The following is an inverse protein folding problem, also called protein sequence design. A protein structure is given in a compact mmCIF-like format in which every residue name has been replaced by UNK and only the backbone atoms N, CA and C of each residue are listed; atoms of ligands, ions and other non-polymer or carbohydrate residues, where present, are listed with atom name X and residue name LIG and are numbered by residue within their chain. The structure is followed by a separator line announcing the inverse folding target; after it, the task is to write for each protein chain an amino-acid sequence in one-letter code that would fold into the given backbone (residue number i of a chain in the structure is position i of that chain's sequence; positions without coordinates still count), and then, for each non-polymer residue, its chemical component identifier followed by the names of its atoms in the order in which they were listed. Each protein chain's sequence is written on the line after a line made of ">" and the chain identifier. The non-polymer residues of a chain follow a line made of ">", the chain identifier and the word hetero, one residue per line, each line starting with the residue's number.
data_IF_850096920761
#
_entry.id   IF_850096920761
#
_cell.length_a   1.000
_cell.length_b   1.000
_cell.length_c   1.000
_cell.angle_alpha   90.00
_cell.angle_beta   90.00
_cell.angle_gamma   90.00
#
_symmetry.space_group_name_H-M   'P 1'
#
loop_
_entity.id
_entity.type
_entity.pdbx_description
1 polymer ?
#
# COMPACT_ATOMS: atom_id res chain seq x y z
N UNK A 1 -31.29 -71.99 -20.72
CA UNK A 1 -31.84 -70.43 -20.45
C UNK A 1 -30.57 -70.17 -20.42
N UNK A 2 -30.16 -69.31 -21.01
CA UNK A 2 -28.59 -68.72 -21.24
C UNK A 2 -28.94 -67.01 -20.71
N UNK A 3 -28.48 -66.75 -19.65
CA UNK A 3 -28.32 -65.53 -19.56
C UNK A 3 -27.05 -64.82 -20.28
N UNK A 4 -27.41 -64.09 -20.92
CA UNK A 4 -26.26 -62.98 -21.43
C UNK A 4 -26.01 -61.22 -20.13
N UNK A 5 -24.97 -61.92 -20.25
CA UNK A 5 -24.44 -61.21 -18.93
C UNK A 5 -23.39 -60.20 -19.36
N UNK A 6 -24.45 -58.59 -19.78
CA UNK A 6 -23.17 -57.69 -20.65
C UNK A 6 -22.64 -56.66 -19.64
N UNK A 7 -21.59 -56.67 -18.98
CA UNK A 7 -20.71 -55.42 -18.59
C UNK A 7 -20.03 -55.04 -19.74
N UNK A 8 -20.15 -53.76 -19.46
CA UNK A 8 -19.36 -52.32 -19.42
C UNK A 8 -18.33 -51.99 -18.56
N UNK A 9 -17.10 -52.05 -19.25
CA UNK A 9 -15.92 -51.46 -18.45
C UNK A 9 -16.05 -49.94 -18.79
N UNK A 10 -16.61 -49.05 -17.91
CA UNK A 10 -16.36 -47.65 -18.25
C UNK A 10 -14.88 -46.85 -17.81
N UNK A 11 -13.68 -47.03 -18.82
CA UNK A 11 -12.22 -46.30 -18.22
C UNK A 11 -12.58 -44.88 -18.34
N UNK A 12 -12.98 -44.47 -16.79
CA UNK A 12 -12.74 -42.69 -16.42
C UNK A 12 -11.28 -42.87 -17.03
N UNK A 13 -10.70 -42.38 -17.76
CA UNK A 13 -9.23 -41.45 -17.96
C UNK A 13 -9.07 -40.11 -17.15
N UNK A 14 -7.86 -40.56 -16.34
CA UNK A 14 -7.55 -39.15 -15.23
C UNK A 14 -7.04 -37.73 -16.32
N UNK A 15 -8.01 -36.94 -16.05
CA UNK A 15 -7.66 -35.92 -16.89
C UNK A 15 -5.86 -35.63 -16.02
N UNK A 16 -5.00 -34.91 -16.93
CA UNK A 16 -4.02 -34.05 -16.19
C UNK A 16 -4.32 -32.43 -15.19
N UNK A 17 -4.24 -32.79 -14.05
CA UNK A 17 -4.43 -32.12 -13.48
C UNK A 17 -3.27 -30.98 -13.42
N UNK A 18 -3.60 -29.74 -14.23
CA UNK A 18 -2.81 -28.71 -13.98
C UNK A 18 -2.71 -28.05 -12.61
N UNK A 19 -1.32 -28.59 -12.63
CA UNK A 19 -1.26 -27.45 -10.99
C UNK A 19 -0.04 -26.61 -11.32
N UNK A 20 -1.47 -25.57 -11.47
CA UNK A 20 -0.84 -23.96 -11.26
C UNK A 20 0.05 -23.41 -10.60
N UNK A 21 0.66 -23.09 -10.11
CA UNK A 21 1.53 -22.13 -9.22
C UNK A 21 1.43 -21.12 -9.33
N UNK A 22 0.65 -20.30 -8.27
CA UNK A 22 0.62 -19.05 -8.59
C UNK A 22 1.47 -18.48 -7.07
N UNK A 23 2.57 -17.40 -7.09
CA UNK A 23 3.15 -16.60 -5.99
C UNK A 23 1.70 -16.45 -5.38
N UNK A 24 1.60 -16.50 -4.38
CA UNK A 24 0.34 -15.70 -3.28
C UNK A 24 1.65 -14.81 -1.99
N UNK A 25 2.32 -13.46 -2.89
CA UNK A 25 2.18 -12.86 -1.65
C UNK A 25 1.62 -12.78 -0.52
N UNK A 26 1.59 -13.27 0.80
CA UNK A 26 1.51 -12.84 1.71
C UNK A 26 1.36 -11.53 2.32
N UNK A 27 0.48 -10.94 2.69
CA UNK A 27 1.05 -9.20 3.28
C UNK A 27 0.95 -9.27 4.30
N UNK A 28 2.36 -9.40 5.22
CA UNK A 28 2.61 -9.22 6.54
C UNK A 28 1.46 -8.15 7.06
N UNK A 29 0.84 -8.28 7.93
CA UNK A 29 -0.01 -7.37 8.95
C UNK A 29 1.29 -6.04 9.26
N UNK A 30 0.46 -4.76 9.02
CA UNK A 30 1.37 -3.52 9.40
C UNK A 30 2.35 -3.94 10.59
N UNK A 31 3.59 -4.18 11.23
CA UNK A 31 3.95 -4.37 12.62
C UNK A 31 4.96 -3.35 12.85
N UNK A 32 4.80 -2.86 13.73
CA UNK A 32 5.63 -1.69 14.37
C UNK A 32 7.24 -1.44 13.48
N UNK A 33 7.39 -0.85 12.90
CA UNK A 33 8.64 -0.77 12.16
C UNK A 33 9.15 0.07 12.92
N UNK A 34 10.90 0.23 12.64
CA UNK A 34 11.98 1.07 13.33
C UNK A 34 12.11 2.08 12.74
N UNK A 35 11.61 1.99 11.53
CA UNK A 35 12.24 3.47 10.52
C UNK A 35 11.70 4.83 10.72
N UNK A 36 11.83 5.55 9.48
CA UNK A 36 11.37 6.86 9.93
C UNK A 36 10.30 7.35 8.71
N UNK A 37 10.11 6.11 7.55
CA UNK A 37 9.62 6.50 6.39
C UNK A 37 10.42 7.23 5.47
N UNK A 38 10.20 7.39 3.97
CA UNK A 38 11.23 7.94 2.53
C UNK A 38 9.85 7.87 1.61
N UNK A 39 9.98 9.07 0.97
CA UNK A 39 9.55 9.08 -0.45
C UNK A 39 10.26 9.21 -1.34
N UNK A 40 10.63 8.73 -2.61
CA UNK A 40 10.78 8.23 -3.80
C UNK A 40 10.09 8.86 -4.58
N UNK A 41 11.05 10.04 -5.09
CA UNK A 41 9.82 10.55 -6.44
C UNK A 41 10.86 10.46 -7.61
N UNK A 42 10.85 9.83 -8.85
CA UNK A 42 11.20 9.88 -10.34
C UNK A 42 11.93 10.89 -10.77
N UNK A 43 11.73 12.24 -10.34
CA UNK A 43 12.58 13.10 -11.14
C UNK A 43 13.20 14.27 -9.85
N UNK A 44 12.52 14.15 -8.33
CA UNK A 44 13.23 15.03 -7.58
C UNK A 44 14.21 14.31 -6.79
N UNK A 45 13.86 12.62 -6.69
CA UNK A 45 15.17 11.96 -6.44
C UNK A 45 14.24 11.09 -4.82
N UNK A 46 14.98 11.04 -3.93
CA UNK A 46 14.77 10.42 -2.69
C UNK A 46 14.87 11.03 -1.24
N UNK A 47 13.07 11.18 -0.79
CA UNK A 47 13.84 12.02 0.71
C UNK A 47 13.24 10.98 1.47
N UNK A 48 14.32 11.09 2.81
CA UNK A 48 14.35 10.33 3.58
C UNK A 48 13.43 11.22 4.63
N UNK A 49 12.34 10.86 5.82
CA UNK A 49 12.08 11.04 6.67
C UNK A 49 12.70 11.64 7.78
N UNK A 50 12.89 12.89 8.39
CA UNK A 50 13.89 13.44 9.47
C UNK A 50 12.90 12.68 11.13
N UNK A 51 11.50 12.87 10.95
CA UNK A 51 11.08 12.48 12.19
C UNK A 51 9.86 11.42 11.39
N UNK A 52 9.42 10.43 12.40
CA UNK A 52 8.19 9.77 11.86
C UNK A 52 6.97 10.35 12.10
N UNK A 53 5.68 10.15 11.13
CA UNK A 53 4.52 10.91 11.77
C UNK A 53 3.67 10.40 12.85
N UNK A 54 3.34 11.62 13.56
CA UNK A 54 2.56 11.33 15.12
C UNK A 54 1.45 10.71 14.70
N UNK A 55 0.75 10.29 14.07
CA UNK A 55 -0.36 9.31 13.14
C UNK A 55 -0.93 9.21 12.23
N UNK A 56 -1.41 7.99 11.80
CA UNK A 56 -2.34 8.02 10.32
C UNK A 56 -3.35 7.60 10.53
N UNK A 57 -4.08 7.54 8.79
CA UNK A 57 -5.41 6.96 8.96
C UNK A 57 -5.54 6.25 7.98
N UNK A 58 -6.54 5.73 7.82
CA UNK A 58 -6.56 4.37 6.76
C UNK A 58 -5.44 4.01 5.73
N UNK A 59 -4.19 3.37 7.16
CA UNK A 59 -3.47 2.53 6.85
C UNK A 59 -3.25 1.01 7.18
N UNK A 60 -3.67 0.71 8.31
CA UNK A 60 -3.79 -0.32 9.38
C UNK A 60 -3.95 -1.56 8.45
N UNK A 61 -5.35 -1.69 8.28
CA UNK A 61 -5.79 -2.75 7.08
C UNK A 61 -6.91 -2.88 6.30
N UNK A 62 -7.06 -1.11 5.87
CA UNK A 62 -8.04 -0.22 4.52
C UNK A 62 -7.12 -1.17 3.55
N UNK A 63 -6.10 -1.17 3.34
CA UNK A 63 -5.78 -0.98 2.25
C UNK A 63 -5.42 -2.46 1.97
N UNK A 64 -4.87 -3.32 2.70
CA UNK A 64 -5.11 -4.77 2.29
C UNK A 64 -6.28 -5.69 1.93
N UNK A 65 -6.83 -5.94 1.20
CA UNK A 65 -7.99 -7.13 0.89
C UNK A 65 -7.27 -8.38 1.10
N UNK A 66 -7.70 -9.00 2.10
CA UNK A 66 -7.05 -10.50 2.43
C UNK A 66 -7.26 -11.03 1.41
N UNK A 67 -6.42 -12.00 0.84
CA UNK A 67 -6.84 -13.51 -0.24
C UNK A 67 -7.45 -13.92 -0.25
N UNK A 68 -8.72 -14.39 -0.50
CA UNK A 68 -9.38 -15.22 -0.70
C UNK A 68 -9.17 -16.54 -1.14
N UNK A 69 -9.26 -17.92 -0.47
CA UNK A 69 -9.49 -19.34 -0.26
C UNK A 69 -10.63 -19.77 -0.59
N UNK A 70 -11.24 -20.80 -1.44
CA UNK A 70 -11.85 -21.78 -1.68
C UNK A 70 -11.13 -23.06 -2.06
N UNK A 71 -12.09 -24.02 -1.40
CA UNK A 71 -11.53 -25.15 -1.46
C UNK A 71 -13.02 -26.45 -1.79
N UNK A 72 -12.70 -26.72 -2.72
CA UNK A 72 -13.88 -27.73 -3.71
C UNK A 72 -13.10 -29.21 -3.41
N UNK A 73 -14.12 -29.93 -2.79
CA UNK A 73 -14.60 -31.67 -2.58
C UNK A 73 -14.22 -31.76 -4.07
N UNK A 74 -13.55 -32.97 -4.73
CA UNK A 74 -13.72 -33.47 -5.48
C UNK A 74 -13.67 -35.21 -5.70
N UNK A 75 -13.94 -35.97 -6.62
CA UNK A 75 -14.44 -37.27 -6.58
C UNK A 75 -12.96 -37.93 -6.30
N UNK A 76 -11.84 -37.32 -6.31
CA UNK A 76 -10.41 -37.99 -5.93
C UNK A 76 -9.44 -36.91 -4.95
N UNK A 77 -9.61 -35.92 -4.82
CA UNK A 77 -8.83 -35.02 -3.76
C UNK A 77 -9.93 -33.61 -4.02
N UNK A 78 -9.28 -32.95 -3.46
CA UNK A 78 -9.54 -31.20 -3.40
C UNK A 78 -8.76 -30.44 -4.14
N UNK A 79 -9.78 -29.76 -5.31
CA UNK A 79 -9.41 -28.35 -5.64
C UNK A 79 -9.54 -27.04 -4.54
N UNK A 80 -8.30 -26.54 -4.95
CA UNK A 80 -8.42 -25.51 -4.14
C UNK A 80 -7.94 -24.12 -5.33
N UNK A 81 -8.93 -23.44 -5.14
CA UNK A 81 -9.15 -21.64 -5.73
C UNK A 81 -8.47 -20.40 -4.62
N UNK A 82 -7.37 -20.12 -5.33
CA UNK A 82 -6.87 -18.79 -4.33
C UNK A 82 -6.87 -18.04 -5.38
N UNK A 83 -7.53 -16.74 -4.40
CA UNK A 83 -7.51 -15.27 -5.25
C UNK A 83 -6.71 -14.23 -4.36
N UNK A 84 -5.45 -14.23 -5.20
CA UNK A 84 -4.15 -13.02 -4.48
C UNK A 84 -5.01 -12.08 -3.52
N UNK A 85 -4.76 -11.38 -2.51
CA UNK A 85 -5.06 -10.09 -2.09
C UNK A 85 -4.79 -8.87 -2.92
N UNK A 86 -5.62 -7.98 -2.97
CA UNK A 86 -5.23 -6.61 -3.56
C UNK A 86 -5.17 -5.57 -2.84
N UNK A 87 -4.50 -4.63 -3.45
CA UNK A 87 -4.47 -3.17 -2.88
C UNK A 87 -5.39 -2.49 -3.37
N UNK A 88 -5.93 -1.71 -2.15
CA UNK A 88 -7.42 -1.40 -2.68
C UNK A 88 -6.77 0.31 -2.78
N UNK A 89 -7.35 0.68 -3.71
CA UNK A 89 -7.55 2.32 -4.31
C UNK A 89 -7.90 3.26 -2.77
N UNK A 90 -7.38 3.84 -2.05
CA UNK A 90 -7.85 4.23 -0.85
C UNK A 90 -6.68 5.28 -0.59
N UNK A 91 -7.49 6.51 0.06
CA UNK A 91 -6.59 8.25 0.60
C UNK A 91 -6.63 7.83 2.22
N UNK A 92 -4.69 7.86 2.38
CA UNK A 92 -4.17 7.85 3.57
C UNK A 92 -3.42 9.29 3.61
N UNK A 93 -3.94 9.09 5.16
CA UNK A 93 -3.42 10.69 5.67
C UNK A 93 -1.96 10.03 6.86
N UNK A 94 -0.97 10.81 6.66
CA UNK A 94 0.02 11.02 7.65
C UNK A 94 -0.60 12.68 8.21
N UNK A 95 -0.67 12.34 9.53
CA UNK A 95 -0.89 13.05 10.58
C UNK A 95 0.71 13.94 11.65
N UNK A 96 1.31 15.16 11.06
CA UNK A 96 1.91 15.59 12.56
C UNK A 96 1.71 16.65 13.11
N UNK A 97 1.25 16.24 14.10
CA UNK A 97 0.54 17.36 15.14
C UNK A 97 1.30 17.87 15.89
N UNK A 98 2.24 17.71 16.35
CA UNK A 98 3.50 18.14 16.75
C UNK A 98 3.52 17.87 18.49
N UNK A 99 2.88 17.16 19.08
CA UNK A 99 2.52 16.55 20.47
C UNK A 99 3.69 16.74 20.88
N UNK A 100 4.68 18.02 21.11
CA UNK A 100 5.59 18.44 21.72
C UNK A 100 6.15 19.58 21.14
N UNK A 101 5.61 20.16 20.55
CA UNK A 101 5.98 21.69 20.46
C UNK A 101 6.37 21.80 18.91
N UNK A 102 6.85 20.84 18.21
CA UNK A 102 7.54 20.82 16.54
C UNK A 102 6.35 19.74 16.19
N UNK A 103 6.00 19.99 14.67
CA UNK A 103 4.97 19.33 14.18
C UNK A 103 6.33 18.88 12.74
N UNK A 104 6.95 19.40 12.80
CA UNK A 104 8.13 18.94 11.17
C UNK A 104 9.12 20.42 10.95
N UNK A 105 10.17 19.46 10.27
CA UNK A 105 10.98 20.34 9.57
C UNK A 105 10.54 21.17 8.28
N UNK A 106 11.14 22.14 8.29
CA UNK A 106 10.50 23.50 7.05
C UNK A 106 10.90 22.93 6.06
N UNK A 107 12.16 22.08 5.88
CA UNK A 107 12.45 21.75 4.49
C UNK A 107 11.75 19.85 4.51
N UNK A 108 11.67 19.37 5.18
CA UNK A 108 10.18 18.08 4.84
C UNK A 108 9.51 19.01 4.28
N UNK A 109 8.45 19.63 4.99
CA UNK A 109 7.00 20.07 4.28
C UNK A 109 7.54 21.19 2.50
N UNK A 110 8.49 21.13 2.56
CA UNK A 110 8.78 21.96 1.66
C UNK A 110 9.16 20.81 0.19
N UNK A 111 9.83 19.74 1.00
CA UNK A 111 9.94 18.38 0.15
C UNK A 111 8.41 18.14 -0.44
N UNK A 112 7.60 17.96 0.37
CA UNK A 112 6.12 17.51 0.44
C UNK A 112 5.26 18.27 -0.78
N UNK A 113 5.52 19.94 -0.31
CA UNK A 113 4.94 20.90 -1.52
C UNK A 113 5.27 20.88 -2.84
N UNK A 114 6.78 20.75 -3.01
CA UNK A 114 7.51 19.97 -4.20
C UNK A 114 6.94 19.04 -5.21
N UNK A 115 6.88 17.99 -3.95
CA UNK A 115 6.04 16.52 -5.01
C UNK A 115 5.04 16.67 -5.28
N UNK A 116 4.30 17.63 -4.54
CA UNK A 116 2.82 17.78 -4.36
C UNK A 116 2.53 19.02 -6.26
N UNK A 117 3.38 19.62 -5.72
CA UNK A 117 3.62 20.79 -6.98
C UNK A 117 3.79 20.12 -8.38
N UNK A 118 4.67 19.09 -8.27
CA UNK A 118 5.18 18.83 -9.73
C UNK A 118 4.70 16.81 -9.28
N UNK A 119 3.25 16.63 -9.99
CA UNK A 119 2.73 15.82 -10.07
C UNK A 119 3.26 14.57 -11.03
N UNK A 120 3.99 13.29 -10.57
CA UNK A 120 4.35 12.62 -11.52
C UNK A 120 3.01 11.75 -12.82
N UNK A 121 3.52 12.03 -13.86
CA UNK A 121 2.31 10.94 -14.75
C UNK A 121 2.27 9.64 -15.06
N UNK A 122 0.83 9.04 -14.47
CA UNK A 122 1.04 7.83 -14.49
C UNK A 122 1.50 7.16 -15.35
N UNK A 123 1.61 7.36 -16.76
CA UNK A 123 2.71 6.54 -17.55
C UNK A 123 4.01 6.51 -17.53
N UNK A 124 4.85 7.54 -17.22
CA UNK A 124 6.13 7.58 -16.37
C UNK A 124 6.48 6.89 -15.36
N UNK A 125 5.30 6.64 -14.30
CA UNK A 125 5.85 6.17 -13.18
C UNK A 125 4.81 6.77 -12.05
N UNK A 126 5.23 6.27 -10.41
CA UNK A 126 4.60 7.11 -9.52
C UNK A 126 5.65 7.53 -8.56
N UNK A 127 5.01 8.13 -7.76
CA UNK A 127 5.92 9.09 -5.98
C UNK A 127 5.74 6.71 -5.41
N UNK A 128 7.16 6.65 -5.28
CA UNK A 128 7.60 5.56 -4.16
C UNK A 128 7.35 5.85 -2.38
N UNK A 129 5.97 5.41 -1.75
CA UNK A 129 6.69 5.67 -0.49
C UNK A 129 6.57 4.74 0.32
N UNK A 130 7.70 4.35 1.44
CA UNK A 130 8.04 3.56 2.14
C UNK A 130 7.72 3.75 4.09
N UNK A 131 6.63 3.49 4.39
CA UNK A 131 6.54 3.52 5.94
C UNK A 131 6.73 2.80 6.45
N UNK A 132 8.55 3.08 6.72
CA UNK A 132 9.27 2.05 7.62
C UNK A 132 9.12 1.98 8.90
N UNK A 133 8.11 2.96 9.53
CA UNK A 133 7.35 3.44 10.67
C UNK A 133 6.69 2.19 11.03
N UNK A 134 5.68 1.80 9.95
CA UNK A 134 4.59 1.01 10.42
C UNK A 134 4.31 0.10 9.67
N UNK A 135 5.26 -0.13 8.21
CA UNK A 135 5.34 -1.59 7.18
C UNK A 135 6.46 -1.61 7.00
N UNK A 136 7.18 -2.61 6.18
CA UNK A 136 8.30 -2.68 5.45
C UNK A 136 8.01 -3.13 4.04
N UNK A 137 6.65 -2.91 3.63
CA UNK A 137 6.18 -2.71 2.62
C UNK A 137 6.33 -1.27 1.55
N UNK A 138 6.76 -0.94 0.40
CA UNK A 138 6.92 0.19 -0.15
C UNK A 138 5.39 -0.29 -1.15
N UNK A 139 4.61 1.61 -1.30
CA UNK A 139 3.36 2.05 -2.42
C UNK A 139 3.67 3.16 -2.85
N UNK A 140 3.07 2.68 -4.37
CA UNK A 140 3.06 3.86 -5.13
C UNK A 140 2.06 4.41 -5.31
N UNK A 141 1.89 5.64 -5.05
CA UNK A 141 0.97 6.98 -4.47
C UNK A 141 1.32 7.82 -4.70
N UNK A 142 0.21 8.45 -5.20
CA UNK A 142 -0.26 10.41 -5.35
C UNK A 142 -0.50 10.78 -4.57
N UNK A 143 0.52 11.95 -4.54
CA UNK A 143 -0.10 13.23 -2.90
C UNK A 143 -1.31 14.24 -3.97
N UNK A 144 -1.91 13.91 -2.96
CA UNK A 144 -3.51 14.73 -3.08
C UNK A 144 -3.29 16.16 -2.83
N UNK A 145 -3.29 16.17 -1.13
CA UNK A 145 -3.40 17.47 -0.65
C UNK A 145 -1.96 17.56 -0.02
N UNK A 146 -1.40 18.83 0.36
CA UNK A 146 -1.23 18.82 1.56
C UNK A 146 -1.42 20.06 2.07
N UNK A 147 -2.05 19.69 3.71
CA UNK A 147 -2.25 20.75 4.82
C UNK A 147 -1.93 21.11 5.95
N UNK A 148 -1.37 22.26 5.93
CA UNK A 148 -0.34 22.84 7.16
C UNK A 148 -1.81 24.19 7.94
N UNK A 149 -1.94 23.64 9.23
CA UNK A 149 -3.10 24.43 9.94
C UNK A 149 -4.62 24.29 9.47
N UNK A 150 -5.03 25.51 9.56
CA UNK A 150 -6.25 25.94 8.86
C UNK A 150 -6.50 26.13 7.03
N UNK A 151 -5.27 26.57 6.62
CA UNK A 151 -5.09 26.59 4.55
C UNK A 151 -3.44 26.72 4.70
N UNK A 152 -2.95 26.13 3.62
CA UNK A 152 -1.65 26.44 3.13
C UNK A 152 -1.44 28.37 2.98
N UNK A 153 -1.20 28.59 3.46
CA UNK A 153 -0.66 30.43 2.97
C UNK A 153 1.09 30.20 2.86
N UNK A 154 1.62 30.40 1.80
CA UNK A 154 2.70 30.19 1.92
C UNK A 154 3.79 31.40 2.39
N UNK A 155 2.63 32.67 3.29
CA UNK A 155 3.51 33.17 4.46
C UNK A 155 4.02 32.58 5.42
N UNK A 156 3.44 31.37 5.89
CA UNK A 156 3.89 30.26 7.22
C UNK A 156 4.83 29.55 6.79
N UNK A 157 5.78 29.27 5.56
CA UNK A 157 6.69 28.85 4.79
C UNK A 157 7.87 29.86 5.15
N UNK A 158 7.28 31.50 5.18
CA UNK A 158 8.18 32.52 4.97
C UNK A 158 8.98 32.81 6.53
N UNK A 159 7.83 32.32 7.35
CA UNK A 159 7.60 32.88 9.02
C UNK A 159 8.69 31.51 9.66
N UNK A 160 8.65 30.14 9.22
CA UNK A 160 8.94 29.35 10.01
C UNK A 160 10.76 29.15 9.70
N UNK A 161 11.51 29.85 10.41
CA UNK A 161 13.03 29.87 9.95
C UNK A 161 13.47 28.40 9.91
N UNK A 162 13.09 27.66 10.72
CA UNK A 162 13.59 26.06 10.15
C UNK A 162 12.65 25.19 10.41
N UNK A 163 11.73 25.34 11.83
CA UNK A 163 10.66 24.21 12.66
C UNK A 163 9.38 25.07 12.17
N UNK A 164 8.52 24.12 11.78
CA UNK A 164 6.85 24.18 11.80
C UNK A 164 6.29 23.79 13.15
N UNK A 165 5.76 25.01 13.42
CA UNK A 165 4.96 24.39 14.96
C UNK A 165 3.48 24.02 14.93
N UNK A 166 2.78 24.19 13.53
CA UNK A 166 1.66 24.03 13.12
C UNK A 166 0.97 22.51 12.58
N UNK A 167 0.16 21.82 12.72
CA UNK A 167 -0.07 20.55 12.76
C UNK A 167 -0.12 20.73 11.08
N UNK A 168 0.36 19.56 10.70
CA UNK A 168 0.54 19.36 8.83
C UNK A 168 -0.04 17.87 8.63
N UNK A 169 -0.81 17.74 7.53
CA UNK A 169 -1.73 16.72 7.30
C UNK A 169 -1.72 16.33 5.35
N UNK A 170 -0.29 15.29 5.68
CA UNK A 170 -0.31 14.73 4.50
C UNK A 170 -1.68 13.70 3.81
N UNK A 171 -1.99 13.64 2.81
CA UNK A 171 -3.14 13.03 1.99
C UNK A 171 -2.68 12.39 0.90
N UNK A 172 -2.48 10.93 1.11
CA UNK A 172 -1.84 10.36 -0.33
C UNK A 172 -3.20 9.09 -1.01
N UNK A 173 -3.06 8.81 -2.01
CA UNK A 173 -3.96 8.33 -3.11
C UNK A 173 -2.99 6.91 -2.92
N UNK A 174 -3.40 5.45 -2.30
CA UNK A 174 -2.53 4.65 -3.03
C UNK A 174 -2.78 4.03 -4.22
N UNK A 175 -2.22 3.96 -5.07
CA UNK A 175 -2.27 3.46 -6.44
C UNK A 175 -1.78 2.06 -6.78
N UNK A 176 -0.67 1.78 -6.36
CA UNK A 176 0.05 0.27 -6.18
C UNK A 176 0.49 0.03 -5.70
N UNK A 177 1.63 -1.19 -5.34
CA UNK A 177 2.99 -1.67 -4.68
C UNK A 177 4.53 -1.03 -5.30
N UNK A 178 5.10 -0.52 -4.95
CA UNK A 178 6.48 -0.43 -5.27
C UNK A 178 7.19 -1.73 -5.25
#
# INVERSE_FOLDING_TARGET
>A
MTTLTSSATLAIGDAPTAVESVQINVIPVAAPGTGKGRLVHPTLGTYDYHYKPDAWRNFDGDIVVPPVWGSAQTLTSATNAVWPGSIRDVTVEELWTGEGGISMRTEQLRMFLAMWATPVDPADGAIEWYPSYTSSLGFKVAIVEVISGQQVTFDDLARAKDRLRYPVTLKMRILDRA
#
